data_IF_747174928432
#
_entry.id   IF_747174928432
#
_cell.length_a   1.000
_cell.length_b   1.000
_cell.length_c   1.000
_cell.angle_alpha   90.00
_cell.angle_beta   90.00
_cell.angle_gamma   90.00
#
_symmetry.space_group_name_H-M   'P 1'
#
loop_
_entity.id
_entity.type
_entity.pdbx_description
1 polymer ?
#
# COMPACT_ATOMS: atom_id res chain seq x y z
N UNK A 1 -7.46 -22.26 -15.95
CA UNK A 1 -7.13 -20.89 -15.54
C UNK A 1 -5.96 -21.50 -14.98
N UNK A 2 -4.62 -20.27 -15.50
CA UNK A 2 -3.75 -19.92 -15.02
C UNK A 2 -3.70 -19.24 -13.61
N UNK A 3 -2.93 -20.04 -12.56
CA UNK A 3 -2.83 -19.21 -11.17
C UNK A 3 -2.00 -17.82 -11.42
N UNK A 4 -2.56 -17.15 -11.06
CA UNK A 4 -1.65 -16.07 -10.94
C UNK A 4 -0.22 -15.86 -9.98
N UNK A 5 0.54 -14.99 -11.16
CA UNK A 5 2.01 -14.77 -10.64
C UNK A 5 2.40 -14.04 -9.24
N UNK A 6 3.27 -14.23 -8.39
CA UNK A 6 2.96 -14.21 -7.01
C UNK A 6 4.33 -13.88 -7.12
N UNK A 7 4.82 -12.95 -5.96
CA UNK A 7 6.36 -12.85 -5.09
C UNK A 7 5.80 -13.21 -3.84
N UNK A 8 6.44 -13.75 -2.70
CA UNK A 8 6.20 -14.45 -1.46
C UNK A 8 7.59 -13.99 -1.23
N UNK A 9 7.35 -13.59 0.18
CA UNK A 9 8.33 -13.00 1.24
C UNK A 9 8.68 -14.50 1.75
N UNK A 10 9.78 -15.17 1.38
CA UNK A 10 9.94 -16.33 2.28
C UNK A 10 10.49 -16.01 3.41
N UNK A 11 11.32 -15.29 3.64
CA UNK A 11 12.33 -15.37 5.39
C UNK A 11 11.98 -13.61 5.49
N UNK A 12 12.17 -12.97 6.14
CA UNK A 12 12.28 -11.34 6.91
C UNK A 12 11.28 -11.19 8.11
N UNK A 13 11.64 -9.85 8.29
CA UNK A 13 10.46 -9.19 8.95
C UNK A 13 9.89 -8.74 8.09
N UNK A 14 8.36 -8.42 8.69
CA UNK A 14 7.02 -8.08 7.89
C UNK A 14 7.52 -7.07 7.25
N UNK A 15 7.16 -6.51 5.48
CA UNK A 15 7.48 -5.57 5.26
C UNK A 15 6.89 -4.17 5.72
N UNK A 16 7.96 -2.74 5.56
CA UNK A 16 7.85 -1.68 6.05
C UNK A 16 6.82 -1.14 4.94
N UNK A 17 5.70 -0.72 5.08
CA UNK A 17 4.79 0.22 3.89
C UNK A 17 5.01 1.43 4.22
N UNK A 18 5.15 2.41 3.60
CA UNK A 18 5.25 3.64 3.41
C UNK A 18 4.44 4.21 2.46
N UNK A 19 3.46 5.11 2.81
CA UNK A 19 2.14 5.58 1.90
C UNK A 19 3.19 6.53 1.36
N UNK A 20 2.79 6.39 -0.19
CA UNK A 20 3.46 7.14 -1.20
C UNK A 20 2.32 7.79 -1.51
N UNK A 21 2.65 9.34 -1.68
CA UNK A 21 2.06 10.30 -1.76
C UNK A 21 2.27 11.37 -3.41
N UNK A 22 3.33 10.40 -4.46
CA UNK A 22 3.74 10.56 -5.51
C UNK A 22 2.53 10.95 -6.44
N UNK A 23 2.84 11.86 -7.12
CA UNK A 23 1.99 12.58 -8.27
C UNK A 23 0.99 12.16 -9.47
N UNK A 24 1.93 10.85 -9.45
CA UNK A 24 1.30 9.69 -10.31
C UNK A 24 0.50 9.19 -9.61
N UNK A 25 0.38 8.68 -8.45
CA UNK A 25 -0.26 8.07 -7.73
C UNK A 25 -2.37 7.75 -7.81
N UNK A 26 -2.35 9.53 -7.72
CA UNK A 26 -4.25 9.90 -7.98
C UNK A 26 -4.66 8.88 -9.39
N UNK A 27 -4.02 8.90 -10.08
CA UNK A 27 -4.72 8.41 -11.13
C UNK A 27 -4.48 6.44 -11.06
N UNK A 28 -3.58 6.14 -10.49
CA UNK A 28 -3.69 4.67 -10.21
C UNK A 28 -4.60 4.37 -9.02
N UNK A 29 -5.20 4.86 -8.39
CA UNK A 29 -6.17 5.01 -7.37
C UNK A 29 -7.57 4.66 -7.59
N UNK A 30 -7.66 5.60 -8.81
CA UNK A 30 -8.96 5.72 -8.96
C UNK A 30 -9.99 4.75 -9.70
N UNK A 31 -11.13 4.62 -8.72
CA UNK A 31 -11.83 2.95 -8.91
C UNK A 31 -12.91 3.14 -7.78
N UNK A 32 -14.10 2.19 -8.03
CA UNK A 32 -14.97 2.00 -7.31
C UNK A 32 -14.73 1.75 -5.64
N UNK A 33 -13.54 1.04 -5.83
CA UNK A 33 -12.98 1.11 -4.01
C UNK A 33 -12.10 1.47 -3.45
N UNK A 34 -11.86 2.50 -2.45
CA UNK A 34 -11.20 3.03 -1.77
C UNK A 34 -9.82 2.39 -2.08
N UNK A 35 -8.63 2.63 -2.52
CA UNK A 35 -7.19 2.10 -2.02
C UNK A 35 -6.50 3.26 -1.99
N UNK A 36 -5.39 2.62 -1.32
CA UNK A 36 -4.03 3.39 -1.39
C UNK A 36 -2.97 2.80 -1.57
N UNK A 37 -1.85 3.68 -2.33
CA UNK A 37 -0.34 2.87 -3.00
C UNK A 37 0.51 3.01 -1.47
N UNK A 38 1.20 2.12 -1.46
CA UNK A 38 2.37 1.76 -0.44
C UNK A 38 3.32 1.36 -1.25
N UNK A 39 4.67 2.11 -0.73
CA UNK A 39 5.66 1.82 -1.41
C UNK A 39 6.25 0.96 -0.07
N UNK A 40 6.61 -0.51 -0.37
CA UNK A 40 7.68 -1.16 0.58
C UNK A 40 9.06 -1.51 -0.45
N UNK A 41 10.23 -1.58 0.55
CA UNK A 41 11.50 -1.97 0.44
C UNK A 41 12.12 -3.34 0.68
N UNK A 42 11.93 -4.04 0.02
CA UNK A 42 12.38 -5.95 0.36
C UNK A 42 14.13 -5.70 -0.22
N UNK A 43 14.86 -6.48 0.37
CA UNK A 43 16.23 -7.13 0.15
C UNK A 43 16.04 -8.47 -0.74
N UNK A 44 16.50 -8.53 -1.69
CA UNK A 44 16.38 -9.45 -2.83
C UNK A 44 17.98 -9.77 -2.97
N UNK A 45 18.44 -11.05 -3.32
CA UNK A 45 19.78 -11.62 -4.21
C UNK A 45 18.77 -11.62 -5.75
N UNK A 46 17.76 -11.09 -6.08
CA UNK A 46 17.62 -11.77 -7.45
C UNK A 46 16.33 -10.39 -7.84
N UNK A 47 16.67 -9.00 -7.12
CA UNK A 47 15.81 -8.00 -7.60
C UNK A 47 15.38 -7.51 -8.77
N UNK A 48 17.11 -7.61 -9.72
CA UNK A 48 16.31 -7.57 -11.10
C UNK A 48 15.37 -8.76 -11.94
N UNK A 49 15.50 -9.95 -11.52
CA UNK A 49 14.62 -11.07 -12.48
C UNK A 49 12.93 -10.65 -11.33
N UNK A 50 13.14 -10.51 -10.07
CA UNK A 50 11.91 -10.50 -10.22
C UNK A 50 11.05 -9.60 -11.07
N UNK A 51 11.92 -7.95 -11.06
CA UNK A 51 11.22 -7.19 -11.65
C UNK A 51 10.67 -7.01 -13.12
N UNK A 52 11.57 -8.02 -13.90
CA UNK A 52 11.26 -8.69 -15.13
C UNK A 52 10.66 -9.54 -15.19
N UNK A 53 9.73 -10.63 -13.84
CA UNK A 53 8.77 -11.53 -14.06
C UNK A 53 7.89 -10.65 -13.78
N UNK A 54 7.73 -9.09 -12.95
CA UNK A 54 6.66 -8.27 -12.70
C UNK A 54 6.41 -8.08 -14.16
N UNK A 55 7.20 -7.29 -15.25
CA UNK A 55 7.26 -6.85 -16.60
C UNK A 55 6.45 -7.90 -17.39
N UNK A 56 7.02 -8.87 -17.16
CA UNK A 56 6.19 -10.33 -18.02
C UNK A 56 4.82 -10.23 -18.09
N UNK A 57 4.66 -11.22 -16.74
CA UNK A 57 3.27 -11.40 -16.39
C UNK A 57 1.87 -9.54 -16.56
N UNK A 58 2.42 -8.70 -16.45
CA UNK A 58 1.80 -7.28 -17.06
C UNK A 58 1.61 -7.29 -18.52
N UNK A 59 2.38 -7.74 -19.41
CA UNK A 59 2.84 -7.76 -20.58
C UNK A 59 1.28 -8.72 -21.43
N UNK A 60 1.36 -9.68 -20.43
CA UNK A 60 0.42 -10.84 -20.56
C UNK A 60 -0.89 -10.39 -19.61
N UNK A 61 -0.99 -9.69 -19.42
CA UNK A 61 -2.30 -8.84 -18.79
C UNK A 61 -2.55 -9.84 -17.47
N UNK A 62 -1.45 -9.99 -16.86
CA UNK A 62 -1.92 -11.72 -15.48
C UNK A 62 -1.19 -10.13 -14.20
N UNK A 63 -2.30 -10.09 -13.80
CA UNK A 63 -1.98 -9.43 -12.09
C UNK A 63 -0.66 -9.85 -11.68
N UNK A 64 -0.09 -9.26 -10.46
CA UNK A 64 0.71 -10.04 -9.48
C UNK A 64 0.73 -9.20 -8.74
N UNK A 65 1.02 -10.10 -7.40
CA UNK A 65 0.75 -9.97 -5.92
C UNK A 65 2.02 -10.58 -5.66
N UNK A 66 2.18 -9.55 -4.11
CA UNK A 66 2.94 -9.91 -3.10
C UNK A 66 2.70 -10.62 -1.79
N UNK A 67 2.85 -11.41 -1.43
CA UNK A 67 2.12 -12.47 -0.30
C UNK A 67 3.11 -12.17 0.87
N UNK A 68 2.86 -11.63 2.45
CA UNK A 68 3.74 -11.76 3.02
C UNK A 68 3.05 -11.93 4.36
N UNK A 69 4.26 -11.94 5.55
CA UNK A 69 3.35 -12.03 6.94
C UNK A 69 3.21 -10.11 7.74
N UNK A 70 2.24 -10.35 7.65
CA UNK A 70 1.50 -9.20 9.06
C UNK A 70 2.14 -9.10 10.20
N UNK A 71 2.19 -7.99 10.72
CA UNK A 71 2.48 -7.30 11.99
C UNK A 71 2.59 -8.72 13.21
N UNK A 72 1.06 -9.31 12.94
CA UNK A 72 0.32 -10.10 13.72
C UNK A 72 0.72 -11.90 13.23
N UNK A 73 1.83 -11.43 12.08
CA UNK A 73 2.08 -13.05 11.65
C UNK A 73 0.94 -13.85 10.60
N UNK A 74 0.25 -13.27 10.57
CA UNK A 74 -0.64 -13.77 9.55
C UNK A 74 -0.39 -13.30 7.93
N UNK A 75 -0.42 -14.41 7.01
CA UNK A 75 -0.70 -14.69 6.02
C UNK A 75 -1.52 -13.73 5.50
N UNK A 76 -0.75 -12.33 4.57
CA UNK A 76 -1.75 -11.27 3.98
C UNK A 76 -0.98 -10.99 2.28
N UNK A 77 -2.01 -10.30 1.73
CA UNK A 77 -1.46 -10.45 0.39
C UNK A 77 -2.10 -9.08 -0.28
N UNK A 78 -1.30 -8.53 -1.19
CA UNK A 78 -1.09 -7.13 -1.54
C UNK A 78 -0.95 -7.30 -3.15
N UNK A 79 -1.76 -6.10 -4.04
CA UNK A 79 -1.53 -6.09 -5.38
C UNK A 79 -0.59 -5.16 -5.85
N UNK A 80 0.58 -5.83 -6.89
CA UNK A 80 1.94 -5.38 -7.16
C UNK A 80 1.18 -4.44 -8.10
N UNK A 81 1.62 -3.20 -8.39
CA UNK A 81 1.40 -2.10 -9.08
C UNK A 81 2.50 -1.31 -9.93
N UNK A 82 3.48 -1.56 -9.26
CA UNK A 82 4.62 -1.08 -10.02
C UNK A 82 5.98 -1.40 -9.58
N UNK A 83 6.99 -2.10 -10.02
CA UNK A 83 8.24 -2.48 -9.50
C UNK A 83 9.58 -2.11 -10.27
N UNK A 84 10.49 -1.78 -9.37
CA UNK A 84 11.93 -1.53 -9.70
C UNK A 84 13.21 -2.36 -8.73
N UNK A 85 14.08 -2.45 -8.93
CA UNK A 85 15.20 -3.13 -8.68
C UNK A 85 16.35 -1.30 -8.45
N UNK A 86 17.30 -1.47 -6.93
CA UNK A 86 18.60 -0.95 -6.81
C UNK A 86 19.57 -1.64 -6.39
N UNK A 87 20.93 -0.81 -6.63
CA UNK A 87 21.93 -1.26 -5.77
C UNK A 87 22.16 -0.01 -5.06
N UNK A 88 22.30 -1.42 -3.65
CA UNK A 88 23.06 0.03 -2.49
C UNK A 88 23.82 -0.80 -1.71
N UNK A 89 25.45 -0.48 -0.88
CA UNK A 89 26.00 -0.85 -0.04
C UNK A 89 25.69 -2.55 0.37
N UNK A 90 24.76 -2.59 0.92
CA UNK A 90 24.22 -4.14 1.45
C UNK A 90 23.71 -4.91 0.49
N UNK A 91 23.43 -4.52 -0.96
CA UNK A 91 23.12 -5.54 -1.95
C UNK A 91 22.35 -4.72 -2.45
N UNK A 92 21.38 -5.91 -3.47
CA UNK A 92 20.10 -5.65 -4.38
C UNK A 92 19.04 -5.49 -3.34
N UNK A 93 18.23 -4.31 -4.10
CA UNK A 93 17.18 -3.61 -3.07
C UNK A 93 15.76 -4.02 -4.32
N UNK A 94 14.61 -4.29 -4.10
CA UNK A 94 13.84 -4.26 -4.24
C UNK A 94 12.63 -3.61 -3.93
N UNK A 95 12.24 -2.54 -4.96
CA UNK A 95 11.22 -1.40 -4.62
C UNK A 95 9.95 -2.01 -4.70
N UNK A 96 8.62 -2.33 -4.08
CA UNK A 96 7.48 -2.34 -4.66
C UNK A 96 6.22 -1.57 -4.32
N UNK A 97 5.87 -0.88 -5.22
CA UNK A 97 4.36 -0.24 -5.27
C UNK A 97 3.33 -1.32 -5.04
N UNK A 98 2.55 -1.24 -3.61
CA UNK A 98 1.30 -1.88 -3.82
C UNK A 98 -0.07 -1.35 -3.37
N UNK A 99 -1.17 -1.76 -3.94
CA UNK A 99 -2.32 -1.21 -3.85
C UNK A 99 -3.22 -2.06 -2.66
N UNK A 100 -3.24 -1.45 -1.30
CA UNK A 100 -3.78 -2.02 -0.05
C UNK A 100 -5.11 -1.19 0.01
N UNK A 101 -5.77 -2.45 0.02
CA UNK A 101 -7.65 -2.15 0.27
C UNK A 101 -7.50 -1.21 1.71
N UNK A 102 -8.06 -0.15 1.56
CA UNK A 102 -8.60 0.26 2.79
C UNK A 102 -9.46 -0.71 3.47
N UNK A 103 -9.18 -0.92 4.26
CA UNK A 103 -10.55 -2.05 5.28
C UNK A 103 -11.18 -1.08 5.31
N UNK A 104 -12.81 -0.55 4.91
CA UNK A 104 -13.80 0.21 5.18
C UNK A 104 -13.96 0.19 6.82
N UNK A 105 -13.78 -0.64 7.63
CA UNK A 105 -13.75 -0.81 9.35
C UNK A 105 -12.54 -0.08 9.49
N UNK A 106 -11.75 -0.03 9.20
CA UNK A 106 -10.80 0.58 10.24
C UNK A 106 -10.13 2.12 9.52
N UNK A 107 -11.39 3.04 9.50
CA UNK A 107 -11.30 4.41 9.18
C UNK A 107 -11.23 5.23 10.98
N UNK A 108 -9.91 5.43 11.23
CA UNK A 108 -9.23 5.80 12.56
C UNK A 108 -10.20 7.29 12.66
N UNK A 109 -11.20 7.60 12.54
CA UNK A 109 -11.57 9.07 12.82
C UNK A 109 -10.95 9.63 14.14
N UNK A 110 -9.67 10.17 13.75
CA UNK A 110 -9.23 11.51 14.98
C UNK A 110 -10.35 12.85 14.78
N UNK A 111 -11.03 12.30 15.57
CA UNK A 111 -11.67 13.60 15.77
C UNK A 111 -11.10 14.30 16.60
N UNK A 112 -10.78 14.94 16.10
CA UNK A 112 -9.94 16.99 16.84
C UNK A 112 -11.01 17.67 17.49
N UNK A 113 -11.08 16.85 18.86
CA UNK A 113 -12.04 17.61 19.65
C UNK A 113 -11.32 18.87 19.95
N UNK A 114 -11.66 19.31 19.23
CA UNK A 114 -11.14 21.14 19.40
C UNK A 114 -12.14 21.39 20.37
N UNK A 115 -11.99 22.22 21.53
CA UNK A 115 -13.10 22.67 22.15
C UNK A 115 -14.13 23.65 21.35
N UNK A 116 -15.24 23.55 20.86
CA UNK A 116 -16.75 24.17 20.30
C UNK A 116 -16.30 25.75 21.06
N UNK A 117 -15.87 26.19 20.96
CA UNK A 117 -16.28 27.82 21.56
C UNK A 117 -18.06 28.08 20.84
N UNK A 118 -18.38 27.67 21.58
CA UNK A 118 -19.80 28.06 21.21
C UNK A 118 -20.16 29.77 21.95
N UNK A 119 -20.35 30.55 21.56
CA UNK A 119 -20.63 31.83 21.64
C UNK A 119 -21.82 31.68 22.34
N UNK A 120 -22.17 31.59 23.52
CA UNK A 120 -22.91 32.22 24.12
C UNK A 120 -24.03 33.41 23.93
N UNK A 121 -24.22 33.37 22.70
CA UNK A 121 -25.10 34.91 21.90
C UNK A 121 -26.64 34.30 22.84
N UNK A 122 -26.97 35.12 23.93
CA UNK A 122 -27.78 35.23 24.94
C UNK A 122 -28.99 35.54 23.72
N UNK A 123 -29.69 34.25 23.76
CA UNK A 123 -31.08 34.49 22.91
C UNK A 123 -32.46 34.82 24.17
N UNK A 124 -32.36 35.63 23.97
CA UNK A 124 -33.44 36.75 24.98
C UNK A 124 -35.21 36.26 23.72
N UNK A 125 -35.96 35.15 24.61
CA UNK A 125 -37.21 35.10 23.89
C UNK A 125 -38.13 36.44 24.64
N UNK A 126 -38.55 37.03 23.79
CA UNK A 126 -39.89 37.82 24.03
C UNK A 126 -39.76 38.74 25.04
N UNK A 127 -39.78 39.87 24.72
CA UNK A 127 -40.55 41.21 25.32
C UNK A 127 -40.63 41.90 24.23
#
# INVERSE_FOLDING_TARGET
>A
MAEPDKITIIEGPPPTFELDTDSWLPGLVEGPVPSQVAMCRLRSQNAPELVERCYRAWRDHQPMTLEYLSEEGLPDQAQIIAARWGESDEGQELLLWVRLLQDPFQVRIDFDDGPDDYPDDGFDPLS
#
